data_IF_444733647817
#
_entry.id   IF_444733647817
#
_cell.length_a   1.000
_cell.length_b   1.000
_cell.length_c   1.000
_cell.angle_alpha   90.00
_cell.angle_beta   90.00
_cell.angle_gamma   90.00
#
_symmetry.space_group_name_H-M   'P 1'
#
loop_
_entity.id
_entity.type
_entity.pdbx_description
1 polymer ?
#
# COMPACT_ATOMS: atom_id res chain seq x y z
N UNK A 1 2.47 -11.78 0.62
CA UNK A 1 2.20 -11.05 -0.83
C UNK A 1 0.62 -10.82 -0.27
N UNK A 2 0.15 -9.60 -0.80
CA UNK A 2 -0.87 -9.28 -0.83
C UNK A 2 -1.81 -9.21 -2.41
N UNK A 3 -2.39 -10.02 -2.47
CA UNK A 3 -3.29 -9.87 -3.97
C UNK A 3 -4.31 -10.46 -4.02
N UNK A 4 -5.47 -10.17 -5.01
CA UNK A 4 -6.87 -10.55 -4.63
C UNK A 4 -6.74 -12.55 -4.79
N UNK A 5 -5.65 -13.00 -5.43
CA UNK A 5 -6.06 -14.34 -5.98
C UNK A 5 -4.82 -15.03 -4.93
N UNK A 6 -4.48 -14.37 -3.67
CA UNK A 6 -3.75 -15.20 -2.40
C UNK A 6 -4.58 -15.23 -1.90
N UNK A 7 -4.55 -17.05 -1.16
CA UNK A 7 -5.64 -17.88 -0.78
C UNK A 7 -4.82 -17.61 0.72
N UNK A 8 -3.61 -17.61 1.15
CA UNK A 8 -2.92 -17.23 2.26
C UNK A 8 -3.03 -15.94 3.17
N UNK A 9 -3.29 -16.59 4.34
CA UNK A 9 -2.97 -15.65 5.51
C UNK A 9 -1.78 -14.68 5.83
N UNK A 10 -1.59 -13.64 6.23
CA UNK A 10 -0.29 -12.75 6.32
C UNK A 10 0.42 -13.20 8.05
N UNK A 11 1.13 -13.54 8.38
CA UNK A 11 1.40 -13.88 9.96
C UNK A 11 1.35 -12.67 10.54
N UNK A 12 1.33 -12.82 11.51
CA UNK A 12 1.69 -11.39 12.88
C UNK A 12 3.50 -11.37 12.41
N UNK A 13 3.51 -9.61 12.19
CA UNK A 13 4.73 -9.77 12.32
C UNK A 13 5.51 -9.54 11.11
N UNK A 14 4.35 -9.85 9.71
CA UNK A 14 4.30 -9.45 8.38
C UNK A 14 4.74 -8.12 8.24
N UNK A 15 5.53 -7.69 7.47
CA UNK A 15 5.51 -6.40 6.82
C UNK A 15 5.60 -6.16 5.27
N UNK A 16 4.61 -5.72 4.58
CA UNK A 16 4.22 -5.66 3.55
C UNK A 16 3.65 -4.14 3.08
N UNK A 17 3.74 -3.95 1.88
CA UNK A 17 3.46 -2.41 1.68
C UNK A 17 1.76 -2.39 0.73
N UNK A 18 1.16 -1.58 1.13
CA UNK A 18 -0.29 -1.47 0.66
C UNK A 18 -0.36 0.01 -0.76
N UNK A 19 -0.03 -0.52 -1.67
CA UNK A 19 0.14 0.06 -3.03
C UNK A 19 -0.72 0.20 -4.17
N UNK A 20 -1.98 0.60 -4.16
CA UNK A 20 -2.88 0.82 -5.08
C UNK A 20 -2.47 1.82 -6.11
N UNK A 21 -2.88 1.41 -7.71
CA UNK A 21 -2.07 2.20 -8.05
C UNK A 21 -3.51 2.47 -9.56
N UNK A 22 -3.48 3.57 -9.67
CA UNK A 22 -4.18 3.69 -11.42
C UNK A 22 -3.70 4.71 -12.38
N UNK A 23 -3.53 4.14 -13.53
CA UNK A 23 -2.59 4.49 -14.60
C UNK A 23 -3.69 4.76 -15.92
N UNK A 24 -3.08 5.54 -16.55
CA UNK A 24 -3.62 6.34 -18.07
C UNK A 24 -2.89 6.55 -18.89
N UNK A 25 -2.09 5.97 -19.55
CA UNK A 25 -1.35 5.36 -20.15
C UNK A 25 -1.33 6.71 -21.66
N UNK A 26 -2.64 6.86 -22.11
CA UNK A 26 -2.76 7.45 -23.06
C UNK A 26 -3.19 8.86 -22.70
N UNK A 27 -3.09 9.15 -21.34
CA UNK A 27 -2.75 10.88 -20.79
C UNK A 27 -1.13 10.75 -20.29
N UNK A 28 -0.41 9.96 -20.63
CA UNK A 28 1.06 9.60 -19.96
C UNK A 28 0.95 9.95 -18.40
N UNK A 29 0.20 9.38 -17.74
CA UNK A 29 0.30 9.64 -16.14
C UNK A 29 -0.34 8.47 -15.38
N UNK A 30 0.14 8.55 -14.12
CA UNK A 30 -0.53 7.61 -13.03
C UNK A 30 -0.30 7.97 -11.91
N UNK A 31 -1.00 7.73 -10.72
CA UNK A 31 -1.18 7.92 -9.31
C UNK A 31 -0.98 6.78 -8.51
N UNK A 32 -0.25 6.80 -7.13
CA UNK A 32 0.17 5.22 -7.06
C UNK A 32 0.61 5.91 -5.49
N UNK A 33 -0.02 5.69 -4.49
CA UNK A 33 -0.05 5.75 -2.84
C UNK A 33 0.28 4.77 -2.30
N UNK A 34 1.94 4.88 -1.61
CA UNK A 34 2.61 3.60 -0.71
C UNK A 34 2.75 3.28 0.48
N UNK A 35 2.35 2.63 1.63
CA UNK A 35 2.60 2.96 2.75
C UNK A 35 3.70 1.48 2.88
N UNK A 36 4.10 1.04 4.10
CA UNK A 36 4.72 -0.15 4.69
C UNK A 36 3.99 -0.64 5.64
N UNK A 37 3.35 -1.13 5.98
CA UNK A 37 3.01 -2.14 7.12
C UNK A 37 2.90 -3.24 7.81
N UNK A 38 3.09 -3.02 9.12
CA UNK A 38 3.42 -4.31 9.88
C UNK A 38 2.48 -5.13 10.24
N UNK A 39 1.53 -6.03 9.96
CA UNK A 39 0.91 -7.00 10.96
C UNK A 39 0.79 -7.36 12.62
N UNK A 40 0.14 -6.97 13.34
CA UNK A 40 0.09 -7.10 14.69
C UNK A 40 -0.86 -8.01 14.83
N UNK A 41 -1.04 -8.46 16.30
CA UNK A 41 -1.90 -9.69 16.56
C UNK A 41 -2.98 -8.76 16.91
N UNK A 42 -3.69 -7.65 16.98
CA UNK A 42 -4.69 -6.50 17.04
C UNK A 42 -5.03 -5.94 15.69
N UNK A 43 -4.47 -6.02 15.25
CA UNK A 43 -4.88 -4.95 13.41
C UNK A 43 -3.52 -5.01 12.56
N UNK A 44 -3.18 -3.77 12.31
CA UNK A 44 -1.88 -3.34 11.75
C UNK A 44 -1.74 -2.23 12.13
N UNK A 45 0.11 -1.88 12.01
CA UNK A 45 0.75 -1.16 12.38
C UNK A 45 1.14 0.04 10.87
N UNK A 46 0.68 1.24 10.40
CA UNK A 46 1.88 2.12 9.36
C UNK A 46 2.74 2.97 9.52
N UNK A 47 4.07 2.41 8.97
CA UNK A 47 5.15 3.28 9.37
C UNK A 47 5.06 4.11 8.46
N UNK A 48 4.85 4.15 7.49
CA UNK A 48 4.83 5.63 6.46
C UNK A 48 3.83 6.87 6.71
N UNK A 49 4.26 7.82 6.84
CA UNK A 49 4.10 9.07 7.85
C UNK A 49 3.92 10.34 6.38
N UNK A 50 4.50 9.53 5.33
CA UNK A 50 4.30 10.94 4.47
C UNK A 50 2.75 11.46 3.92
N UNK A 51 2.33 12.26 3.83
CA UNK A 51 0.95 13.06 3.53
C UNK A 51 0.79 12.39 2.24
N UNK A 52 -0.66 11.86 2.28
CA UNK A 52 -1.20 11.10 0.98
C UNK A 52 -1.66 11.89 0.25
N UNK A 53 -2.25 13.22 0.57
CA UNK A 53 -2.74 14.52 -0.31
C UNK A 53 -1.76 14.81 -1.42
N UNK A 54 -2.69 15.15 -2.46
CA UNK A 54 -1.97 15.91 -3.52
C UNK A 54 -1.52 17.14 -2.83
N UNK A 55 0.20 17.26 -2.93
CA UNK A 55 1.48 18.32 -3.19
C UNK A 55 1.17 19.01 -4.38
N UNK A 56 1.07 20.29 -4.86
CA UNK A 56 1.35 21.37 -5.45
C UNK A 56 2.59 21.89 -5.18
N UNK A 57 4.50 21.37 -6.31
CA UNK A 57 5.17 21.95 -6.06
C UNK A 57 5.69 23.02 -6.96
#
# INVERSE_FOLDING_TARGET
RVSRTADDELPEGACVTIEPGVYVPEQNYGVRIEDIVVLRADGSENLTRSPKELMML
#
